data_IF_794537097540
#
_entry.id   IF_794537097540
#
_cell.length_a   1.000
_cell.length_b   1.000
_cell.length_c   1.000
_cell.angle_alpha   90.00
_cell.angle_beta   90.00
_cell.angle_gamma   90.00
#
_symmetry.space_group_name_H-M   'P 1'
#
loop_
_entity.id
_entity.type
_entity.pdbx_description
1 polymer ?
#
# COMPACT_ATOMS: atom_id res chain seq x y z
N UNK A 1 -1.21 -11.98 -73.92
CA UNK A 1 -0.22 -10.64 -73.55
C UNK A 1 -1.01 -10.01 -72.39
N UNK A 2 -0.32 -9.98 -71.09
CA UNK A 2 -0.88 -10.41 -69.43
C UNK A 2 -1.00 -8.57 -69.16
N UNK A 3 -2.66 -8.65 -68.80
CA UNK A 3 -2.73 -7.38 -67.47
C UNK A 3 -2.94 -8.32 -66.92
N UNK A 4 -1.70 -7.00 -65.63
CA UNK A 4 -1.76 -7.82 -64.22
C UNK A 4 -2.39 -6.68 -63.58
N UNK A 5 -3.06 -7.27 -62.69
CA UNK A 5 -3.82 -6.48 -61.40
C UNK A 5 -2.89 -6.40 -60.26
N UNK A 6 -2.77 -5.38 -59.51
CA UNK A 6 -1.67 -5.47 -58.68
C UNK A 6 -2.93 -4.76 -57.63
N UNK A 7 -3.17 -5.92 -56.89
CA UNK A 7 -3.95 -6.22 -55.64
C UNK A 7 -2.72 -5.58 -54.02
N UNK A 8 -2.62 -4.14 -54.25
CA UNK A 8 -2.23 -4.04 -52.46
C UNK A 8 -2.18 -4.28 -51.69
N UNK A 9 -1.71 -5.77 -50.76
CA UNK A 9 -1.74 -6.25 -49.75
C UNK A 9 -0.88 -4.72 -48.63
N UNK A 10 -2.43 -4.62 -47.82
CA UNK A 10 -2.04 -3.65 -46.59
C UNK A 10 -1.21 -4.62 -45.77
N UNK A 11 -0.27 -4.64 -45.23
CA UNK A 11 -0.04 -5.15 -44.18
C UNK A 11 0.00 -4.63 -42.69
N UNK A 12 -1.15 -5.30 -41.60
CA UNK A 12 -1.50 -4.99 -40.57
C UNK A 12 -0.26 -4.79 -39.64
N UNK A 13 -0.08 -3.35 -39.48
CA UNK A 13 1.26 -2.99 -38.47
C UNK A 13 0.68 -3.40 -37.44
N UNK A 14 0.93 -4.30 -36.89
CA UNK A 14 1.12 -5.22 -35.59
C UNK A 14 1.41 -3.91 -34.40
N UNK A 15 1.14 -3.46 -34.31
CA UNK A 15 0.69 -2.02 -32.94
C UNK A 15 1.18 -2.79 -31.53
N UNK A 16 2.07 -3.28 -31.12
CA UNK A 16 2.43 -3.91 -29.88
C UNK A 16 1.93 -2.68 -29.15
N UNK A 17 1.14 -2.95 -28.52
CA UNK A 17 0.74 -2.39 -26.97
C UNK A 17 1.49 -2.65 -26.01
N UNK A 18 2.58 -2.39 -25.70
CA UNK A 18 3.46 -2.63 -24.08
C UNK A 18 2.50 -2.69 -23.28
N UNK A 19 1.57 -3.22 -22.67
CA UNK A 19 0.92 -3.37 -21.45
C UNK A 19 1.90 -2.74 -20.09
N UNK A 20 1.64 -1.74 -19.98
CA UNK A 20 2.10 -1.26 -19.03
C UNK A 20 1.72 -2.01 -17.69
N UNK A 21 1.87 -2.86 -16.89
CA UNK A 21 2.03 -3.86 -16.12
C UNK A 21 1.48 -3.01 -14.74
N UNK A 22 0.51 -3.06 -14.43
CA UNK A 22 0.33 -2.66 -13.34
C UNK A 22 0.61 -3.37 -12.07
N UNK A 23 1.63 -3.53 -11.30
CA UNK A 23 1.85 -4.13 -10.50
C UNK A 23 1.12 -3.58 -9.17
N UNK A 24 0.14 -4.29 -8.76
CA UNK A 24 -0.50 -3.85 -7.16
C UNK A 24 -0.69 -5.51 -6.38
N UNK A 25 -0.44 -5.32 -5.15
CA UNK A 25 -0.36 -4.89 -4.24
C UNK A 25 0.24 -5.77 -3.01
N UNK A 26 0.65 -5.41 -1.86
CA UNK A 26 1.53 -5.63 -0.41
C UNK A 26 1.69 -7.06 -0.01
N UNK A 27 2.67 -7.09 -0.68
CA UNK A 27 4.02 -8.32 -0.34
C UNK A 27 5.42 -8.08 -0.89
N UNK A 28 6.11 -8.69 0.25
CA UNK A 28 7.55 -9.13 -0.21
C UNK A 28 8.19 -9.71 -1.66
N UNK A 29 7.11 -9.51 -3.04
CA UNK A 29 7.71 -9.28 -4.00
C UNK A 29 7.08 -8.20 -5.29
N UNK A 30 6.17 -6.89 -4.23
CA UNK A 30 5.68 -6.21 -5.37
C UNK A 30 6.92 -5.06 -5.49
N UNK A 31 7.61 -4.95 -4.98
CA UNK A 31 8.67 -3.68 -4.57
C UNK A 31 10.27 -4.64 -5.20
N UNK A 32 10.37 -5.13 -6.31
CA UNK A 32 11.34 -5.91 -7.14
C UNK A 32 13.02 -4.94 -6.76
N UNK A 33 12.89 -3.60 -5.94
CA UNK A 33 14.23 -3.27 -5.91
C UNK A 33 14.47 -3.81 -4.45
N UNK A 34 14.01 -4.25 -3.55
CA UNK A 34 13.82 -4.93 -2.75
C UNK A 34 14.30 -6.66 -2.44
N UNK A 35 14.19 -7.33 -4.01
CA UNK A 35 14.23 -8.79 -3.51
C UNK A 35 15.33 -9.01 -5.04
N UNK A 36 15.79 -10.26 -4.92
CA UNK A 36 16.63 -10.62 -5.92
C UNK A 36 15.84 -11.60 -6.82
N UNK A 37 15.02 -10.70 -7.77
CA UNK A 37 13.93 -11.42 -8.67
C UNK A 37 14.47 -12.30 -10.17
N UNK A 38 15.95 -11.79 -9.72
CA UNK A 38 16.69 -13.21 -11.25
C UNK A 38 16.25 -14.45 -10.68
N UNK A 39 16.72 -14.65 -9.93
CA UNK A 39 17.14 -16.08 -9.26
C UNK A 39 15.84 -16.00 -7.94
N UNK A 40 15.15 -17.04 -8.50
CA UNK A 40 14.02 -17.61 -7.30
C UNK A 40 14.49 -18.92 -7.21
N UNK A 41 14.75 -18.71 -5.50
CA UNK A 41 15.10 -19.98 -4.62
C UNK A 41 13.58 -20.75 -4.04
N UNK A 42 14.41 -22.51 -3.95
CA UNK A 42 13.34 -23.15 -3.33
C UNK A 42 13.72 -23.83 -2.52
N UNK A 43 12.46 -23.89 -1.41
CA UNK A 43 13.31 -24.87 0.39
C UNK A 43 11.77 -25.45 0.67
N UNK A 44 12.46 -26.48 1.72
CA UNK A 44 11.61 -26.96 2.51
C UNK A 44 11.55 -27.05 3.57
N UNK A 45 11.24 -27.12 4.77
CA UNK A 45 11.15 -26.75 6.20
C UNK A 45 10.49 -26.70 6.63
N UNK A 46 10.35 -26.24 8.13
CA UNK A 46 9.01 -26.06 8.82
C UNK A 46 8.74 -24.88 9.65
N UNK A 47 7.53 -23.63 9.22
CA UNK A 47 7.40 -22.75 9.50
C UNK A 47 7.21 -23.26 11.38
N UNK A 48 8.14 -22.53 12.40
CA UNK A 48 8.11 -22.37 13.95
C UNK A 48 7.11 -21.72 14.47
N UNK A 49 6.95 -20.72 13.48
CA UNK A 49 6.37 -19.27 14.10
C UNK A 49 5.61 -18.49 13.08
N UNK A 50 4.53 -17.54 13.59
CA UNK A 50 3.70 -17.04 12.74
C UNK A 50 3.84 -15.53 13.45
N UNK A 51 4.19 -14.28 12.27
CA UNK A 51 4.25 -12.66 12.97
C UNK A 51 3.19 -12.26 12.50
N UNK A 52 1.86 -12.09 12.80
CA UNK A 52 0.63 -11.45 12.52
C UNK A 52 0.28 -10.17 13.02
N UNK A 53 0.74 -9.23 12.01
CA UNK A 53 1.42 -7.70 12.53
C UNK A 53 0.85 -7.22 10.97
N UNK A 54 0.99 -5.77 11.11
CA UNK A 54 0.74 -5.36 9.72
C UNK A 54 2.33 -4.67 9.63
N UNK A 55 2.76 -4.48 8.67
CA UNK A 55 2.48 -4.30 7.33
C UNK A 55 2.03 -5.28 6.68
N UNK A 56 2.92 -6.66 6.66
CA UNK A 56 2.57 -7.97 6.08
C UNK A 56 2.99 -9.29 7.28
N UNK A 57 2.45 -10.40 7.00
CA UNK A 57 2.77 -11.46 7.79
C UNK A 57 3.98 -11.92 7.40
N UNK A 58 4.53 -12.65 8.37
CA UNK A 58 5.91 -13.13 8.18
C UNK A 58 5.70 -14.51 8.98
N UNK A 59 6.65 -15.13 8.68
CA UNK A 59 7.01 -16.75 9.63
C UNK A 59 8.33 -16.46 9.66
N UNK A 60 8.91 -17.35 10.73
CA UNK A 60 10.26 -17.70 10.89
C UNK A 60 9.45 -19.34 10.27
N UNK A 61 10.64 -19.71 9.75
CA UNK A 61 11.29 -21.52 9.08
C UNK A 61 12.31 -21.74 9.16
N UNK A 62 11.79 -22.98 9.88
CA UNK A 62 13.35 -24.16 10.10
C UNK A 62 13.90 -24.40 8.88
N UNK A 63 15.08 -24.52 7.94
CA UNK A 63 15.75 -25.37 7.17
C UNK A 63 16.83 -26.23 7.42
N UNK A 64 16.54 -27.62 7.07
CA UNK A 64 17.96 -28.26 7.09
C UNK A 64 18.99 -28.05 6.15
N UNK A 65 20.20 -27.83 6.04
CA UNK A 65 20.64 -27.46 5.06
C UNK A 65 21.57 -29.02 5.06
N UNK A 66 21.92 -28.89 3.44
CA UNK A 66 22.54 -30.24 2.92
C UNK A 66 23.53 -30.90 3.73
N UNK A 67 24.70 -29.88 4.79
CA UNK A 67 25.92 -29.92 5.62
C UNK A 67 24.90 -30.29 6.92
N UNK A 68 23.87 -30.36 7.14
CA UNK A 68 22.99 -31.42 8.07
C UNK A 68 22.72 -30.06 9.25
N UNK A 69 23.04 -29.06 8.93
CA UNK A 69 23.03 -27.43 9.83
C UNK A 69 21.30 -26.83 9.91
N UNK A 70 20.83 -26.66 10.64
CA UNK A 70 19.73 -26.00 11.29
C UNK A 70 20.32 -24.52 10.79
N UNK A 71 19.37 -23.67 9.97
CA UNK A 71 19.44 -22.67 9.51
C UNK A 71 17.32 -21.89 9.77
N UNK A 72 17.32 -21.25 10.29
CA UNK A 72 15.90 -20.30 10.76
C UNK A 72 15.85 -18.99 9.25
N UNK A 73 15.36 -19.31 8.54
CA UNK A 73 14.68 -17.94 7.55
C UNK A 73 13.51 -16.95 8.29
N UNK A 74 13.79 -15.75 7.75
CA UNK A 74 12.14 -14.94 7.76
C UNK A 74 11.65 -15.20 6.55
N UNK A 75 10.69 -15.24 6.71
CA UNK A 75 9.50 -15.37 5.33
C UNK A 75 8.77 -14.31 5.74
N UNK A 76 8.38 -13.59 4.05
CA UNK A 76 7.66 -12.52 4.32
C UNK A 76 6.65 -13.68 3.38
N UNK A 77 5.19 -13.78 4.49
CA UNK A 77 4.23 -14.85 3.80
C UNK A 77 3.40 -14.43 2.77
N UNK A 78 2.81 -13.18 3.12
CA UNK A 78 1.72 -12.87 2.46
C UNK A 78 0.92 -11.56 2.84
N UNK A 79 -0.37 -11.09 2.31
CA UNK A 79 -1.02 -9.95 2.51
C UNK A 79 -0.93 -9.39 4.06
N UNK A 80 -1.72 -8.67 4.47
CA UNK A 80 -2.22 -8.07 5.80
C UNK A 80 -2.93 -9.58 6.35
N UNK A 81 -2.44 -9.26 8.38
CA UNK A 81 -3.30 -10.23 8.99
C UNK A 81 -5.01 -9.97 8.15
N UNK A 82 -5.57 -9.05 8.06
CA UNK A 82 -6.96 -8.67 7.45
C UNK A 82 -7.24 -9.59 6.67
N UNK A 83 -6.66 -9.91 5.41
CA UNK A 83 -6.62 -10.33 4.05
C UNK A 83 -6.62 -11.80 4.26
N UNK A 84 -6.01 -12.58 5.42
CA UNK A 84 -5.58 -13.80 5.57
C UNK A 84 -7.37 -14.18 6.69
N UNK A 85 -7.83 -13.26 7.53
CA UNK A 85 -9.08 -13.22 8.26
C UNK A 85 -10.45 -13.31 7.62
N UNK A 86 -10.08 -12.50 6.49
CA UNK A 86 -11.59 -12.51 5.39
C UNK A 86 -11.47 -13.76 4.90
N UNK A 87 -10.35 -14.37 4.50
CA UNK A 87 -9.98 -16.04 4.35
C UNK A 87 -10.66 -16.95 5.36
N UNK A 88 -10.90 -16.91 6.27
CA UNK A 88 -11.00 -17.44 7.21
C UNK A 88 -9.69 -17.82 7.95
N UNK A 89 -8.40 -17.49 7.87
CA UNK A 89 -6.83 -18.54 8.25
C UNK A 89 -7.11 -17.65 9.40
N UNK A 90 -6.17 -18.24 10.28
CA UNK A 90 -4.96 -18.02 11.16
C UNK A 90 -3.76 -18.35 11.34
N UNK A 91 -3.27 -17.68 12.15
CA UNK A 91 -1.48 -18.02 12.14
C UNK A 91 -1.37 -19.45 12.20
N UNK A 92 -1.58 -20.45 13.06
CA UNK A 92 -1.64 -21.90 13.38
C UNK A 92 -1.91 -22.44 11.86
N UNK A 93 -2.58 -22.13 10.78
CA UNK A 93 -2.56 -22.59 9.69
C UNK A 93 -1.23 -22.65 8.93
N UNK A 94 -0.53 -21.88 9.21
CA UNK A 94 0.82 -21.71 8.27
C UNK A 94 1.92 -22.55 9.23
N UNK A 95 1.42 -23.15 10.46
CA UNK A 95 2.74 -24.02 10.62
C UNK A 95 2.80 -25.30 10.46
N UNK A 96 3.75 -25.63 10.55
CA UNK A 96 4.28 -27.16 10.01
C UNK A 96 5.16 -27.19 9.00
N UNK A 97 4.87 -28.39 8.59
CA UNK A 97 6.28 -28.50 6.97
C UNK A 97 5.48 -27.92 5.95
N UNK A 98 6.05 -27.07 5.46
CA UNK A 98 5.89 -26.34 3.89
C UNK A 98 6.55 -26.42 3.09
N UNK A 99 6.56 -26.36 1.98
CA UNK A 99 7.49 -25.99 0.55
C UNK A 99 7.52 -24.60 0.27
N UNK A 100 8.19 -23.80 -0.01
CA UNK A 100 8.55 -22.48 -0.48
C UNK A 100 9.36 -21.87 -1.66
N UNK A 101 9.13 -21.04 -2.75
CA UNK A 101 9.41 -20.58 -3.70
C UNK A 101 9.36 -18.81 -3.72
N UNK A 102 10.44 -18.69 -3.90
CA UNK A 102 10.26 -17.01 -3.36
C UNK A 102 11.65 -16.21 -3.97
N UNK A 103 12.30 -14.81 -3.52
CA UNK A 103 12.94 -14.24 -3.89
C UNK A 103 13.58 -13.39 -2.54
N UNK A 104 15.11 -13.89 -2.31
CA UNK A 104 15.98 -13.86 -1.27
C UNK A 104 15.96 -12.04 -1.49
N UNK A 105 15.74 -11.91 -0.03
CA UNK A 105 15.64 -10.16 0.21
C UNK A 105 17.33 -9.38 0.01
N UNK A 106 17.22 -8.13 -0.46
CA UNK A 106 18.54 -7.49 -0.41
C UNK A 106 19.15 -6.76 1.12
N UNK A 107 17.95 -6.56 1.90
CA UNK A 107 18.49 -6.33 3.13
C UNK A 107 18.64 -7.08 4.09
N UNK A 108 18.62 -8.11 4.01
CA UNK A 108 18.61 -9.31 4.96
C UNK A 108 18.85 -10.55 4.24
N UNK A 109 20.28 -11.01 4.48
CA UNK A 109 21.01 -12.54 3.42
C UNK A 109 19.83 -13.80 4.17
N UNK A 110 18.83 -13.52 5.22
CA UNK A 110 18.33 -14.69 5.68
C UNK A 110 16.80 -14.37 5.58
N UNK A 111 16.38 -13.84 4.81
CA UNK A 111 15.09 -13.58 4.60
C UNK A 111 14.52 -13.37 3.65
N UNK A 112 13.39 -13.92 2.87
CA UNK A 112 12.51 -14.33 2.00
C UNK A 112 11.44 -14.28 1.40
N UNK A 113 10.88 -13.03 0.13
CA UNK A 113 9.71 -13.10 -0.50
C UNK A 113 8.68 -14.31 -0.74
N UNK A 114 8.23 -14.82 -0.19
CA UNK A 114 7.19 -16.21 -0.78
C UNK A 114 6.51 -15.67 -1.98
N UNK A 115 6.74 -16.21 -2.85
CA UNK A 115 5.90 -16.33 -4.42
C UNK A 115 5.18 -17.26 -4.28
N UNK A 116 5.04 -18.70 -4.08
CA UNK A 116 5.07 -19.73 -3.62
C UNK A 116 5.03 -20.40 -2.35
N UNK A 117 3.99 -20.45 -1.57
CA UNK A 117 3.88 -21.46 -0.50
C UNK A 117 2.87 -22.66 0.18
N UNK A 118 3.68 -23.66 -0.09
CA UNK A 118 2.45 -25.04 0.40
C UNK A 118 2.71 -25.21 1.64
N UNK A 119 1.09 -25.13 1.80
CA UNK A 119 1.05 -25.26 3.30
C UNK A 119 1.22 -26.92 4.07
N UNK A 120 0.54 -26.79 5.38
CA UNK A 120 1.23 -28.24 5.52
C UNK A 120 -0.47 -29.10 5.26
N UNK A 121 -1.54 -28.47 5.31
CA UNK A 121 -2.97 -28.64 4.32
C UNK A 121 -2.59 -29.58 3.18
N UNK A 122 -1.78 -29.19 2.76
CA UNK A 122 -1.66 -29.25 1.09
C UNK A 122 -2.37 -28.16 0.30
N UNK A 123 -2.82 -26.80 0.69
CA UNK A 123 -3.11 -25.85 -0.18
C UNK A 123 -1.82 -24.81 -0.51
N UNK A 124 -1.69 -24.34 -1.77
CA UNK A 124 -1.02 -23.96 -2.01
C UNK A 124 -1.57 -22.00 -2.08
N UNK A 125 -0.97 -21.09 -1.40
CA UNK A 125 -0.47 -19.80 -1.56
C UNK A 125 -0.14 -19.67 -3.09
N UNK A 126 -0.44 -18.68 -4.01
CA UNK A 126 0.04 -18.31 -5.12
C UNK A 126 -0.13 -16.77 -4.69
N UNK A 127 1.18 -15.95 -5.12
CA UNK A 127 1.18 -14.88 -5.67
C UNK A 127 1.48 -14.41 -6.84
N UNK A 128 1.14 -13.15 -7.08
CA UNK A 128 0.63 -12.76 -8.39
C UNK A 128 -0.65 -13.35 -8.94
N UNK A 129 -1.62 -12.13 -9.48
CA UNK A 129 -3.01 -12.58 -10.66
C UNK A 129 -2.59 -13.63 -11.29
N UNK A 130 -1.70 -14.42 -11.90
CA UNK A 130 -1.48 -14.98 -12.86
C UNK A 130 -0.39 -16.21 -12.36
N UNK A 131 0.05 -15.94 -11.50
CA UNK A 131 1.10 -17.77 -11.61
C UNK A 131 0.74 -19.01 -11.78
N UNK A 132 0.97 -19.32 -12.45
CA UNK A 132 0.40 -21.27 -12.33
C UNK A 132 0.80 -21.80 -10.74
N UNK A 133 -0.23 -22.84 -10.13
CA UNK A 133 0.58 -23.30 -9.42
C UNK A 133 1.62 -23.99 -9.13
N UNK A 134 2.52 -24.35 -8.24
CA UNK A 134 3.84 -24.81 -8.34
C UNK A 134 3.58 -26.57 -8.12
N UNK A 135 3.27 -26.23 -7.08
CA UNK A 135 2.89 -27.75 -6.25
C UNK A 135 1.90 -28.60 -6.30
N UNK A 136 0.47 -27.52 -5.90
CA UNK A 136 -0.92 -28.04 -5.90
C UNK A 136 -1.97 -27.46 -6.45
N UNK A 137 -2.81 -28.17 -7.24
CA UNK A 137 -4.10 -27.50 -8.14
C UNK A 137 -4.86 -27.17 -7.30
N UNK A 138 -4.52 -27.41 -5.49
CA UNK A 138 -5.63 -26.36 -4.63
C UNK A 138 -4.92 -25.12 -3.93
N UNK A 139 -5.15 -24.46 -4.83
CA UNK A 139 -4.88 -22.82 -4.60
C UNK A 139 -5.81 -22.28 -3.58
N UNK A 140 -5.44 -21.61 -2.29
CA UNK A 140 -6.25 -20.87 -1.57
C UNK A 140 -6.82 -19.34 -2.52
N UNK A 141 -7.56 -19.56 -2.19
CA UNK A 141 -8.59 -18.29 -3.49
C UNK A 141 -8.58 -17.14 -2.42
N UNK A 142 -8.60 -15.87 -3.24
CA UNK A 142 -8.69 -14.84 -2.43
C UNK A 142 -10.15 -15.02 -2.43
N UNK A 143 -10.81 -14.79 -1.51
CA UNK A 143 -12.47 -15.04 -0.70
C UNK A 143 -12.34 -13.10 -0.64
N UNK A 144 -13.77 -12.74 -1.25
CA UNK A 144 -14.18 -11.29 -0.78
C UNK A 144 -14.93 -11.40 0.50
N UNK A 145 -14.42 -10.51 1.48
CA UNK A 145 -14.80 -10.56 3.11
C UNK A 145 -16.43 -9.97 2.88
N UNK A 146 -16.86 -11.55 3.58
CA UNK A 146 -18.38 -11.04 4.09
C UNK A 146 -18.69 -10.45 5.15
N UNK A 147 -19.64 -9.38 4.84
CA UNK A 147 -19.96 -8.27 5.69
C UNK A 147 -20.96 -8.43 6.26
N UNK A 148 -21.35 -8.08 7.57
CA UNK A 148 -22.43 -8.21 8.08
C UNK A 148 -23.86 -7.81 7.93
N UNK A 149 -24.87 -8.15 7.60
CA UNK A 149 -25.99 -7.21 6.92
C UNK A 149 -26.54 -6.18 7.97
N UNK A 150 -26.26 -6.48 9.31
CA UNK A 150 -27.46 -5.76 10.30
C UNK A 150 -26.31 -4.22 10.45
N UNK A 151 -25.07 -4.85 10.02
CA UNK A 151 -24.17 -3.81 10.55
C UNK A 151 -23.71 -2.79 9.56
N UNK A 152 -24.11 -3.28 7.85
CA UNK A 152 -24.30 -2.87 6.57
C UNK A 152 -25.45 -2.23 6.79
N UNK A 153 -26.52 -2.14 7.32
CA UNK A 153 -27.58 -1.98 7.57
C UNK A 153 -27.91 -0.51 8.98
N UNK A 154 -27.00 -0.72 9.60
CA UNK A 154 -26.79 0.39 10.50
C UNK A 154 -25.55 1.52 9.88
N UNK A 155 -24.49 1.21 9.74
CA UNK A 155 -23.57 2.30 8.94
C UNK A 155 -24.38 3.05 8.08
N UNK A 156 -25.43 2.29 6.83
CA UNK A 156 -26.42 3.07 6.39
C UNK A 156 -27.19 4.03 6.66
N UNK A 157 -27.79 4.08 8.25
CA UNK A 157 -29.14 4.65 8.85
C UNK A 157 -28.53 5.61 9.58
N UNK A 158 -26.92 5.77 10.26
CA UNK A 158 -25.73 6.60 10.26
C UNK A 158 -24.81 7.28 10.31
N UNK A 159 -24.77 7.35 8.94
CA UNK A 159 -24.00 7.78 7.96
C UNK A 159 -23.89 9.56 8.00
N UNK A 160 -22.94 10.01 8.18
CA UNK A 160 -23.04 11.46 8.67
C UNK A 160 -21.50 12.32 7.71
N UNK A 161 -21.83 12.70 6.54
CA UNK A 161 -20.83 13.33 5.55
C UNK A 161 -19.82 12.63 5.51
N UNK A 162 -18.37 13.45 5.73
CA UNK A 162 -16.92 12.45 5.57
C UNK A 162 -17.09 11.32 6.44
N UNK A 163 -17.31 11.01 7.54
CA UNK A 163 -17.50 10.77 8.83
C UNK A 163 -17.60 9.58 9.29
N UNK A 164 -17.50 8.44 8.28
CA UNK A 164 -17.68 7.23 7.94
C UNK A 164 -16.30 6.56 7.14
N UNK A 165 -15.79 4.92 7.20
CA UNK A 165 -15.18 4.13 6.82
C UNK A 165 -15.08 4.15 5.48
N UNK A 166 -13.52 5.14 4.70
CA UNK A 166 -13.59 4.39 3.29
C UNK A 166 -12.97 3.53 2.95
N UNK A 167 -12.96 2.44 2.18
CA UNK A 167 -12.37 1.47 2.02
C UNK A 167 -11.62 1.68 0.77
N UNK A 168 -11.36 1.06 -0.42
CA UNK A 168 -10.47 0.88 -1.50
C UNK A 168 -10.73 1.66 -2.58
N UNK A 169 -9.23 2.23 -2.97
CA UNK A 169 -9.10 3.39 -4.12
C UNK A 169 -9.44 2.47 -5.28
N UNK A 170 -10.01 3.50 -6.17
CA UNK A 170 -10.20 3.30 -7.53
C UNK A 170 -9.46 3.28 -8.66
N UNK A 171 -8.07 4.16 -8.32
CA UNK A 171 -7.51 4.74 -9.51
C UNK A 171 -5.96 4.24 -8.88
N UNK A 172 -5.14 3.90 -9.56
CA UNK A 172 -3.85 3.55 -9.38
C UNK A 172 -3.11 4.82 -8.26
N UNK A 173 -1.81 4.32 -7.87
CA UNK A 173 -1.29 5.58 -6.96
C UNK A 173 -0.56 6.06 -7.75
N UNK A 174 0.01 7.78 -7.67
CA UNK A 174 0.47 8.17 -8.43
C UNK A 174 1.91 7.50 -7.96
N UNK A 175 2.55 8.27 -8.97
CA UNK A 175 4.65 7.53 -8.94
C UNK A 175 4.78 9.16 -9.50
N UNK A 176 6.47 9.38 -10.00
CA UNK A 176 7.10 10.74 -10.27
C UNK A 176 6.74 10.23 -11.49
N UNK A 177 6.39 9.31 -12.71
CA UNK A 177 5.70 9.13 -14.33
C UNK A 177 4.91 10.33 -14.22
N UNK A 178 3.93 10.30 -12.99
CA UNK A 178 2.62 11.97 -13.30
C UNK A 178 3.26 13.25 -13.12
N UNK A 179 4.48 13.30 -12.79
CA UNK A 179 4.66 14.41 -12.15
C UNK A 179 6.63 14.59 -12.84
N UNK A 180 6.88 13.99 -13.94
CA UNK A 180 8.11 13.88 -14.33
C UNK A 180 8.78 15.15 -14.93
N UNK A 181 7.79 16.06 -15.49
CA UNK A 181 7.44 17.15 -16.29
C UNK A 181 7.50 18.28 -15.72
N UNK A 182 7.48 18.20 -14.19
CA UNK A 182 7.28 19.30 -13.11
C UNK A 182 8.50 19.24 -12.21
N UNK A 183 9.66 18.00 -12.47
CA UNK A 183 10.41 17.68 -11.17
C UNK A 183 11.64 18.80 -11.73
N UNK A 184 12.29 19.38 -10.81
CA UNK A 184 13.27 20.29 -10.79
C UNK A 184 14.61 19.64 -11.11
N UNK A 185 15.70 20.38 -11.35
CA UNK A 185 16.84 19.69 -11.49
C UNK A 185 17.43 18.96 -9.88
N UNK A 186 16.87 19.63 -9.22
CA UNK A 186 17.39 18.87 -7.78
C UNK A 186 16.51 18.05 -7.38
N UNK A 187 15.16 18.27 -7.68
CA UNK A 187 14.25 17.06 -7.51
C UNK A 187 14.06 15.55 -8.14
N UNK A 188 14.99 15.67 -9.38
CA UNK A 188 15.24 14.29 -10.23
C UNK A 188 16.68 13.98 -9.85
N UNK A 189 17.66 15.07 -9.06
CA UNK A 189 18.97 14.67 -8.23
C UNK A 189 18.55 13.62 -7.37
N UNK A 190 17.61 14.47 -6.39
CA UNK A 190 16.76 13.43 -5.05
C UNK A 190 16.32 12.59 -5.67
N UNK A 191 15.45 12.18 -6.24
CA UNK A 191 14.87 10.77 -6.62
C UNK A 191 15.71 9.81 -7.32
N UNK A 192 17.02 10.38 -8.32
CA UNK A 192 17.57 9.13 -8.85
C UNK A 192 18.57 8.95 -7.66
N UNK A 193 18.55 9.47 -6.69
CA UNK A 193 19.87 9.00 -5.16
C UNK A 193 18.96 8.19 -4.52
N UNK A 194 17.41 8.15 -4.25
CA UNK A 194 17.06 7.07 -3.59
C UNK A 194 17.04 5.96 -3.74
N UNK A 195 17.73 5.04 -2.96
CA UNK A 195 17.41 3.45 -2.78
C UNK A 195 16.57 3.11 -1.53
N UNK A 196 15.72 2.48 -2.46
CA UNK A 196 14.63 1.62 -1.85
C UNK A 196 15.16 0.65 -0.34
N UNK A 197 16.43 -0.04 -0.76
CA UNK A 197 16.73 -1.02 0.87
C UNK A 197 17.01 0.22 1.55
N UNK A 198 17.66 1.21 1.72
CA UNK A 198 17.89 1.81 2.96
C UNK A 198 16.90 3.28 3.18
N UNK A 199 16.46 3.94 2.33
CA UNK A 199 15.60 5.05 2.24
C UNK A 199 14.47 5.03 2.30
N UNK A 200 13.92 3.62 2.19
CA UNK A 200 12.46 3.86 2.39
C UNK A 200 12.13 3.79 3.44
N UNK A 201 11.11 4.86 4.23
CA UNK A 201 11.04 4.90 5.71
C UNK A 201 9.46 4.04 6.00
N UNK A 202 8.39 3.71 5.03
CA UNK A 202 7.66 2.17 5.27
C UNK A 202 8.48 1.07 6.15
N UNK A 203 9.70 0.84 5.67
CA UNK A 203 10.56 -0.14 6.71
C UNK A 203 11.29 -0.06 7.90
N UNK A 204 10.52 1.00 8.37
CA UNK A 204 10.48 1.70 10.01
C UNK A 204 9.02 1.62 10.61
N UNK A 205 8.27 1.27 10.02
CA UNK A 205 6.80 1.22 9.87
C UNK A 205 5.79 3.17 10.14
N UNK A 206 6.86 3.77 9.24
CA UNK A 206 6.25 4.96 8.79
C UNK A 206 5.84 5.02 7.40
N UNK A 207 4.47 6.35 7.64
CA UNK A 207 3.94 6.65 5.67
C UNK A 207 3.72 8.27 6.53
N UNK A 208 3.34 8.12 5.26
CA UNK A 208 3.16 9.98 4.63
C UNK A 208 1.67 10.16 4.52
N UNK A 209 1.39 11.47 4.32
CA UNK A 209 0.40 11.76 3.47
C UNK A 209 -0.46 11.36 2.76
N UNK A 210 0.26 11.52 1.28
CA UNK A 210 -0.40 10.98 0.37
C UNK A 210 -0.19 9.82 0.09
N UNK A 211 1.10 9.11 0.71
CA UNK A 211 1.25 7.68 0.59
C UNK A 211 -0.05 6.82 0.89
N UNK A 212 -0.49 7.15 2.24
CA UNK A 212 -1.75 6.26 2.74
C UNK A 212 -3.16 7.27 2.20
N UNK A 213 -3.03 8.05 1.96
CA UNK A 213 -4.54 8.79 1.45
C UNK A 213 -4.37 7.95 0.31
N UNK A 214 -3.80 7.63 -0.73
CA UNK A 214 -3.57 7.15 -1.89
C UNK A 214 -3.75 5.47 -1.64
N UNK A 215 -3.41 4.80 -1.05
CA UNK A 215 -3.01 3.64 -0.18
C UNK A 215 -4.95 2.60 -0.23
N UNK A 216 -4.62 1.46 -0.35
CA UNK A 216 -5.88 0.89 -0.59
C UNK A 216 -6.50 0.32 0.78
N UNK A 217 -5.98 0.30 1.98
CA UNK A 217 -6.07 0.14 3.26
C UNK A 217 -7.36 1.32 3.32
N UNK A 218 -7.95 0.80 4.21
CA UNK A 218 -9.49 1.52 5.00
C UNK A 218 -8.95 2.65 5.50
N UNK A 219 -9.65 4.05 5.92
CA UNK A 219 -9.37 5.37 6.35
C UNK A 219 -10.93 5.35 6.88
N UNK A 220 -10.95 6.27 7.90
CA UNK A 220 -11.55 6.68 9.29
C UNK A 220 -11.58 7.89 9.55
N UNK A 221 -12.88 8.81 9.43
CA UNK A 221 -12.65 9.84 9.33
C UNK A 221 -14.07 10.20 10.97
N UNK A 222 -13.36 10.62 11.98
CA UNK A 222 -13.63 11.09 12.86
C UNK A 222 -13.78 12.30 13.20
N UNK A 223 -15.24 12.62 13.92
CA UNK A 223 -15.10 13.94 14.15
C UNK A 223 -15.15 14.34 15.83
N UNK A 224 -13.96 15.21 16.15
CA UNK A 224 -13.71 15.13 17.64
C UNK A 224 -14.68 17.15 18.10
N UNK A 225 -15.41 17.74 16.92
CA UNK A 225 -15.70 18.79 17.48
C UNK A 225 -14.67 19.81 16.95
N UNK A 226 -13.50 19.96 17.79
CA UNK A 226 -12.47 21.16 17.35
C UNK A 226 -11.49 20.74 16.53
N UNK A 227 -11.78 19.27 16.17
CA UNK A 227 -10.46 18.65 15.20
C UNK A 227 -11.33 17.32 14.56
N UNK A 228 -11.01 17.35 13.26
CA UNK A 228 -11.13 15.59 12.71
C UNK A 228 -9.55 14.61 12.98
N UNK A 229 -9.65 13.35 13.16
CA UNK A 229 -9.11 12.65 13.60
C UNK A 229 -8.99 11.72 12.34
N UNK A 230 -8.20 11.35 11.45
CA UNK A 230 -8.01 10.22 10.03
C UNK A 230 -7.53 9.32 10.46
N UNK A 231 -8.14 7.67 11.41
CA UNK A 231 -7.34 6.59 11.72
C UNK A 231 -7.22 6.07 10.35
N UNK A 232 -5.79 5.72 10.10
CA UNK A 232 -4.98 5.06 8.70
C UNK A 232 -5.15 3.31 8.98
N UNK A 233 -5.75 2.92 8.45
CA UNK A 233 -5.46 1.36 8.95
C UNK A 233 -4.01 0.99 8.53
N UNK A 234 -3.56 1.06 7.50
CA UNK A 234 -2.36 1.21 7.09
C UNK A 234 -1.05 1.84 8.46
N UNK A 235 -0.19 0.92 8.87
CA UNK A 235 0.73 0.86 10.06
C UNK A 235 0.24 1.34 11.12
N UNK A 236 -1.38 1.14 11.42
CA UNK A 236 -2.01 1.92 12.55
C UNK A 236 -2.36 2.95 12.78
N UNK A 237 -1.95 4.30 12.32
CA UNK A 237 -1.56 5.47 12.44
C UNK A 237 -2.58 6.34 12.05
N UNK A 238 -2.67 7.74 13.09
CA UNK A 238 -3.66 8.75 13.42
C UNK A 238 -3.10 9.83 13.05
N UNK A 239 -3.56 10.75 11.93
CA UNK A 239 -3.36 12.14 11.25
C UNK A 239 -4.88 12.87 12.32
N UNK A 240 -4.48 13.70 12.94
CA UNK A 240 -5.21 14.88 13.61
C UNK A 240 -5.22 16.21 12.37
N UNK A 241 -6.26 16.65 12.18
CA UNK A 241 -6.60 18.21 11.53
C UNK A 241 -7.44 19.00 12.62
N UNK A 242 -6.90 19.78 12.84
CA UNK A 242 -7.51 20.84 13.72
C UNK A 242 -8.23 21.65 12.86
N UNK A 243 -9.40 21.86 13.20
CA UNK A 243 -10.65 22.92 12.90
C UNK A 243 -10.56 24.11 13.66
N UNK A 244 -10.69 25.33 12.89
CA UNK A 244 -11.21 26.73 14.08
C UNK A 244 -10.08 26.74 14.85
N UNK A 245 -9.25 27.64 14.26
CA UNK A 245 -7.50 28.10 14.16
C UNK A 245 -6.91 28.64 15.58
N UNK A 246 -8.16 28.94 16.29
CA UNK A 246 -7.63 29.81 17.82
C UNK A 246 -7.11 28.35 18.68
N UNK A 247 -7.50 27.04 18.33
CA UNK A 247 -6.77 26.11 18.42
C UNK A 247 -5.49 26.06 18.78
N UNK A 248 -4.67 26.72 17.55
CA UNK A 248 -3.66 26.24 16.88
C UNK A 248 -2.57 27.20 17.30
N UNK A 249 -2.31 27.16 18.56
CA UNK A 249 -1.41 27.90 19.04
C UNK A 249 -0.02 26.94 20.14
N UNK A 250 0.93 26.63 19.12
CA UNK A 250 2.20 26.63 19.12
C UNK A 250 2.89 26.28 17.76
N UNK A 251 4.12 26.88 17.77
CA UNK A 251 4.85 26.76 16.45
C UNK A 251 4.90 25.26 16.03
N UNK A 252 4.29 24.80 15.14
CA UNK A 252 4.52 23.03 15.12
C UNK A 252 5.67 22.73 15.13
N UNK A 253 6.29 21.64 15.76
CA UNK A 253 7.27 20.84 15.48
C UNK A 253 7.17 19.62 14.29
N UNK A 254 8.32 19.82 13.26
CA UNK A 254 7.81 19.10 12.18
C UNK A 254 7.29 17.33 12.73
N UNK A 255 6.16 17.06 12.26
CA UNK A 255 5.45 15.61 12.53
C UNK A 255 5.59 14.73 11.55
N UNK A 256 5.25 13.43 11.04
CA UNK A 256 5.36 12.47 10.63
C UNK A 256 4.08 12.75 9.65
N UNK A 257 2.83 13.08 9.94
CA UNK A 257 1.97 13.78 9.15
C UNK A 257 2.18 15.02 8.96
N UNK A 258 2.85 15.93 9.77
CA UNK A 258 2.91 17.47 9.85
C UNK A 258 1.95 18.06 10.42
N UNK A 259 1.60 19.18 10.25
CA UNK A 259 0.71 20.21 10.66
C UNK A 259 -0.51 20.89 10.31
N UNK A 260 -1.81 19.96 10.21
CA UNK A 260 -3.07 19.96 9.10
C UNK A 260 -4.20 21.22 9.33
N UNK A 261 -4.53 21.96 9.33
CA UNK A 261 -5.46 22.89 9.34
C UNK A 261 -6.86 23.16 8.57
N UNK A 262 -7.91 22.45 8.65
CA UNK A 262 -8.77 22.30 8.26
C UNK A 262 -10.33 22.96 8.14
N UNK A 263 -10.52 23.66 7.27
CA UNK A 263 -12.01 24.29 7.10
C UNK A 263 -12.92 24.23 6.91
N UNK A 264 -14.39 23.70 6.39
CA UNK A 264 -15.19 23.54 5.19
C UNK A 264 -15.97 24.71 4.34
N UNK A 265 -15.72 24.30 3.39
CA UNK A 265 -16.34 25.19 2.00
C UNK A 265 -17.04 24.51 1.27
N UNK A 266 -18.64 25.09 1.64
CA UNK A 266 -19.74 23.95 1.80
C UNK A 266 -19.88 22.71 2.25
N UNK A 267 -19.55 21.50 1.17
CA UNK A 267 -19.48 20.20 1.68
C UNK A 267 -18.23 19.61 1.73
N UNK A 268 -16.90 20.19 0.86
CA UNK A 268 -16.01 19.92 1.26
C UNK A 268 -15.11 20.30 2.27
N UNK A 269 -14.29 19.68 2.51
CA UNK A 269 -13.13 19.74 3.71
C UNK A 269 -12.13 19.80 2.82
N UNK A 270 -11.26 21.58 3.10
CA UNK A 270 -10.15 21.62 2.30
C UNK A 270 -9.41 21.99 3.87
N UNK A 271 -8.59 21.62 3.57
CA UNK A 271 -7.09 21.23 4.53
C UNK A 271 -5.97 21.60 3.94
N UNK A 272 -5.28 22.53 4.82
CA UNK A 272 -3.31 23.27 4.65
C UNK A 272 -2.66 22.02 5.42
N UNK A 273 -1.49 21.52 4.99
CA UNK A 273 -0.77 21.19 5.47
C UNK A 273 0.47 21.71 5.52
N UNK A 274 1.73 21.47 6.29
CA UNK A 274 2.75 22.42 6.46
C UNK A 274 4.01 21.40 7.41
N UNK A 275 4.92 21.47 7.44
CA UNK A 275 5.63 21.14 8.70
C UNK A 275 6.10 19.54 8.71
N UNK A 276 6.34 18.95 7.37
CA UNK A 276 5.80 17.50 7.23
C UNK A 276 7.65 16.85 7.04
N UNK A 277 7.29 15.96 8.55
CA UNK A 277 8.70 15.06 8.51
C UNK A 277 9.02 13.94 7.66
N UNK A 278 8.20 12.94 7.65
CA UNK A 278 8.00 12.22 6.62
C UNK A 278 8.60 12.51 5.14
N UNK A 279 9.24 11.99 4.41
CA UNK A 279 10.56 12.34 3.34
C UNK A 279 10.09 12.27 2.00
N UNK A 280 8.97 11.33 1.86
CA UNK A 280 8.53 11.16 0.18
C UNK A 280 6.84 11.59 0.50
N UNK A 281 6.90 11.93 -1.35
CA UNK A 281 5.88 11.95 -1.67
C UNK A 281 4.89 11.26 -2.48
N UNK A 282 5.51 10.24 -2.72
CA UNK A 282 4.99 8.92 -3.51
C UNK A 282 5.69 7.68 -2.81
N UNK A 283 5.11 6.67 -3.18
CA UNK A 283 5.80 5.32 -2.72
C UNK A 283 7.28 4.84 -3.08
N UNK A 284 7.53 5.20 -4.52
CA UNK A 284 8.05 5.34 -5.23
C UNK A 284 9.45 5.64 -5.25
N UNK A 285 9.82 6.53 -3.95
CA UNK A 285 10.94 7.75 -3.58
C UNK A 285 11.07 8.30 -4.27
N UNK A 286 9.74 9.15 -4.65
CA UNK A 286 10.09 10.26 -4.91
C UNK A 286 9.79 11.07 -3.95
N UNK A 287 10.32 12.46 -3.70
CA UNK A 287 10.91 13.17 -2.30
C UNK A 287 10.17 14.13 -2.43
N UNK A 288 9.96 14.77 -0.73
CA UNK A 288 9.41 16.53 -1.29
C UNK A 288 10.88 16.87 0.19
N UNK A 289 10.57 18.23 0.37
CA UNK A 289 11.58 19.21 0.78
C UNK A 289 10.94 19.01 2.07
N UNK A 290 11.64 20.17 2.97
CA UNK A 290 11.03 20.86 3.87
C UNK A 290 10.36 22.47 3.74
N UNK A 291 10.01 22.32 2.88
CA UNK A 291 9.35 23.52 2.16
C UNK A 291 8.24 22.90 1.59
N UNK A 292 7.91 21.86 1.87
CA UNK A 292 6.28 21.43 0.77
C UNK A 292 5.22 21.74 1.65
N UNK A 293 4.40 22.36 0.98
CA UNK A 293 2.84 22.70 1.50
C UNK A 293 2.23 21.81 0.43
N UNK A 294 0.66 20.82 1.32
CA UNK A 294 -0.26 20.28 1.01
C UNK A 294 -1.61 20.82 1.04
N UNK A 295 -2.08 20.93 0.00
CA UNK A 295 -3.43 21.72 -0.10
C UNK A 295 -4.64 20.57 -0.58
N UNK A 296 -4.96 19.66 0.59
CA UNK A 296 -5.97 18.59 0.45
C UNK A 296 -7.36 19.26 -0.02
N UNK A 297 -8.23 18.45 -0.72
CA UNK A 297 -9.71 19.00 -1.02
C UNK A 297 -10.81 17.27 -0.63
N UNK A 298 -11.61 17.07 0.28
CA UNK A 298 -12.24 16.07 0.43
C UNK A 298 -13.65 16.17 -0.04
N UNK A 299 -13.98 15.53 -1.40
CA UNK A 299 -15.48 15.76 -1.53
C UNK A 299 -15.94 14.98 -1.53
N UNK A 300 -17.79 14.43 -1.11
CA UNK A 300 -18.29 13.31 -1.32
C UNK A 300 -19.20 13.56 -2.76
N UNK A 301 -19.39 12.29 -3.42
CA UNK A 301 -20.05 12.28 -4.60
C UNK A 301 -21.93 12.36 -4.18
N UNK A 302 -22.22 13.14 -4.92
CA UNK A 302 -24.13 13.63 -4.89
C UNK A 302 -24.47 12.08 -4.13
N UNK A 303 -24.11 11.26 -4.11
CA UNK A 303 -25.10 9.71 -3.54
C UNK A 303 -24.33 9.26 -2.47
N UNK A 304 -23.09 10.17 -2.20
CA UNK A 304 -22.08 9.83 -0.75
C UNK A 304 -21.32 8.67 -1.21
N UNK A 305 -21.58 7.84 -2.18
CA UNK A 305 -21.07 6.39 -2.29
C UNK A 305 -19.29 6.44 -2.48
N UNK A 306 -18.92 7.88 -2.72
CA UNK A 306 -17.49 7.77 -3.07
C UNK A 306 -16.97 9.00 -2.53
N UNK A 307 -15.60 8.89 -2.03
CA UNK A 307 -14.72 10.11 -1.31
C UNK A 307 -13.49 10.27 -2.65
N UNK A 308 -13.87 11.35 -2.93
CA UNK A 308 -12.49 12.80 -3.49
C UNK A 308 -11.92 12.87 -3.41
N UNK A 309 -10.42 12.75 -3.19
CA UNK A 309 -9.35 13.15 -2.25
C UNK A 309 -8.38 13.93 -3.30
N UNK A 310 -8.25 14.80 -3.41
CA UNK A 310 -7.18 16.01 -4.22
C UNK A 310 -6.29 16.74 -3.43
N UNK A 311 -4.86 16.14 -3.40
CA UNK A 311 -3.89 17.31 -2.96
C UNK A 311 -2.93 17.85 -3.97
N UNK A 312 -3.07 19.31 -3.78
CA UNK A 312 -1.96 20.42 -4.32
C UNK A 312 -0.59 20.08 -3.56
N UNK A 313 0.16 19.72 -3.91
CA UNK A 313 1.86 19.65 -3.63
C UNK A 313 2.51 20.62 -4.26
N UNK A 314 2.84 21.90 -3.64
CA UNK A 314 3.76 22.93 -3.48
C UNK A 314 4.78 22.65 -2.97
N UNK A 315 6.17 22.79 -3.81
CA UNK A 315 7.77 22.56 -3.19
C UNK A 315 8.74 23.22 -4.00
N UNK A 316 9.08 24.21 -4.24
CA UNK A 316 9.92 24.61 -4.80
C UNK A 316 10.91 24.31 -5.19
N UNK A 317 11.69 23.68 -4.40
CA UNK A 317 12.83 22.53 -4.42
C UNK A 317 13.03 21.51 -5.11
N UNK A 318 11.52 20.83 -4.95
CA UNK A 318 11.35 19.33 -5.91
C UNK A 318 10.64 19.57 -7.03
N UNK A 319 9.61 20.43 -6.99
CA UNK A 319 8.74 20.84 -8.33
C UNK A 319 8.85 22.20 -8.94
N UNK A 320 8.49 22.77 -9.94
CA UNK A 320 8.77 23.67 -10.59
C UNK A 320 7.49 24.50 -10.58
N UNK A 321 6.07 23.90 -10.66
CA UNK A 321 4.84 24.26 -10.39
C UNK A 321 3.99 23.47 -9.49
N UNK A 322 3.05 23.92 -8.94
CA UNK A 322 2.22 23.37 -8.09
C UNK A 322 1.96 21.78 -9.08
N UNK A 323 1.97 20.35 -7.94
CA UNK A 323 1.59 19.57 -8.57
C UNK A 323 0.49 18.80 -8.07
N UNK A 324 -0.71 18.50 -9.09
CA UNK A 324 -2.19 17.98 -8.06
C UNK A 324 -2.29 16.31 -8.83
N UNK A 325 -2.69 15.51 -7.24
CA UNK A 325 -3.11 14.18 -7.57
C UNK A 325 -3.91 13.74 -7.05
N UNK A 326 -5.14 13.02 -7.38
CA UNK A 326 -6.61 12.50 -7.33
C UNK A 326 -6.49 11.32 -7.14
N UNK A 327 -7.30 10.86 -6.18
CA UNK A 327 -7.82 9.45 -5.21
C UNK A 327 -9.07 9.53 -5.47
N UNK A 328 -9.87 8.40 -5.33
CA UNK A 328 -11.29 8.04 -5.28
C UNK A 328 -11.24 6.90 -4.25
N UNK A 329 -12.20 6.63 -3.23
CA UNK A 329 -12.16 6.04 -2.19
C UNK A 329 -14.08 5.61 -2.64
N UNK A 330 -13.89 4.35 -1.92
CA UNK A 330 -15.38 3.73 -2.35
C UNK A 330 -16.11 3.76 -0.32
N UNK A 331 -16.69 4.05 -0.37
CA UNK A 331 -17.64 3.68 1.19
C UNK A 331 -17.86 2.41 1.38
N UNK A 332 -17.04 2.03 2.77
CA UNK A 332 -17.22 0.86 3.13
C UNK A 332 -18.24 0.19 4.49
N UNK A 333 -19.55 0.16 3.89
CA UNK A 333 -20.39 0.11 4.99
C UNK A 333 -20.16 -1.18 5.80
N UNK A 334 -20.71 -1.48 7.07
CA UNK A 334 -19.85 -2.79 7.38
C UNK A 334 -18.73 -3.40 7.97
N UNK A 335 -17.87 -2.12 7.46
CA UNK A 335 -16.30 -2.21 7.80
C UNK A 335 -16.27 -2.27 9.00
N UNK A 336 -15.03 -2.74 9.68
CA UNK A 336 -14.77 -2.43 10.81
C UNK A 336 -12.83 -1.79 10.70
N UNK A 337 -12.27 -0.85 11.32
CA UNK A 337 -11.15 -0.61 11.65
C UNK A 337 -10.55 -1.62 12.55
N UNK A 338 -9.32 -2.23 12.03
CA UNK A 338 -8.53 -3.38 13.29
C UNK A 338 -7.60 -2.33 13.72
N UNK A 339 -7.73 -2.52 15.18
CA UNK A 339 -6.66 -1.89 15.74
C UNK A 339 -5.83 -2.67 16.37
N UNK A 340 -5.47 -3.79 16.63
CA UNK A 340 -5.00 -4.83 16.90
C UNK A 340 -3.70 -5.57 16.40
N UNK A 341 -3.36 -4.66 15.04
CA UNK A 341 -2.31 -5.34 14.43
C UNK A 341 -1.25 -4.30 14.23
N UNK A 342 -0.77 -3.65 15.27
CA UNK A 342 0.30 -2.87 15.17
C UNK A 342 1.92 -2.89 14.16
N UNK A 343 2.34 -1.96 13.43
CA UNK A 343 3.27 -2.20 12.82
C UNK A 343 4.37 -2.65 13.49
N UNK A 344 5.18 -3.93 13.33
CA UNK A 344 6.22 -4.44 14.10
C UNK A 344 7.35 -5.11 13.57
N UNK A 345 8.83 -3.89 13.88
CA UNK A 345 9.69 -4.88 12.99
C UNK A 345 10.45 -5.72 13.55
N UNK A 346 10.47 -5.80 14.78
CA UNK A 346 10.95 -7.03 15.27
C UNK A 346 10.32 -8.09 15.91
N UNK A 347 10.55 -9.45 16.23
CA UNK A 347 9.59 -10.39 16.69
C UNK A 347 9.73 -9.94 18.29
N UNK A 348 8.59 -10.06 19.04
CA UNK A 348 8.56 -10.06 19.93
C UNK A 348 9.28 -10.83 21.04
N UNK A 349 10.34 -11.23 21.69
CA UNK A 349 11.24 -11.96 22.68
C UNK A 349 10.63 -13.54 23.54
#
# INVERSE_FOLDING_TARGET
>A
MNTKILTAASLPVLMAIFSSQAIAHHGAVSNGALYFTDTMLEFEGEIIEVLWRYPHTRARMRVVEPNGEEKIWEIEIGPTPRVFESQGRRPEDFLGNVKLAGYRSRRNPDSIGAMHLLLPSGEELVRANRSQPRWSENVVQEVEAVLDPERVAEDRRTANGIFRIWGERLHRRATVADVDEQLTARGRELFEQYDAVTDNPELECRTGIVTSMMDTAPIRFVDEGDRIIIDLEDFNAERVIYLNTEAASAEPVPAEFGYSVGHWEGDALVVRTTDIDYPLMFRDGTPHSDQVEILERFEMSENESLLTYTATVTDPVVFSEPVTVRQQRRWAPGYEMIEDFDCALEWEE
#
